data_IF_409465381517
#
_entry.id   IF_409465381517
#
_cell.length_a   1.000
_cell.length_b   1.000
_cell.length_c   1.000
_cell.angle_alpha   90.00
_cell.angle_beta   90.00
_cell.angle_gamma   90.00
#
_symmetry.space_group_name_H-M   'P 1'
#
loop_
_entity.id
_entity.type
_entity.pdbx_description
1 polymer ?
#
# COMPACT_ATOMS: atom_id res chain seq x y z
N UNK A 1 41.93 5.53 31.54
CA UNK A 1 41.69 7.11 30.96
C UNK A 1 41.51 6.95 30.00
N UNK A 2 40.74 6.30 29.03
CA UNK A 2 39.87 7.14 27.64
C UNK A 2 38.44 6.72 27.34
N UNK A 3 38.22 7.41 28.19
CA UNK A 3 36.84 7.58 27.62
C UNK A 3 36.09 8.10 26.55
N UNK A 4 35.21 7.73 25.74
CA UNK A 4 33.62 8.03 25.45
C UNK A 4 34.45 9.17 24.38
N UNK A 5 34.18 8.69 22.92
CA UNK A 5 34.13 9.18 21.72
C UNK A 5 32.89 8.64 20.50
N UNK A 6 31.86 8.75 21.06
CA UNK A 6 30.83 8.06 20.35
C UNK A 6 29.56 8.14 20.65
N UNK A 7 29.52 9.88 20.03
CA UNK A 7 28.08 10.83 20.82
C UNK A 7 28.58 11.50 19.38
N UNK A 8 28.45 11.56 18.08
CA UNK A 8 28.94 12.67 17.23
C UNK A 8 28.06 12.34 15.74
N UNK A 9 26.91 11.32 15.40
CA UNK A 9 26.94 11.59 14.37
C UNK A 9 25.11 11.35 13.89
N UNK A 10 24.54 11.79 15.04
CA UNK A 10 23.04 12.34 14.52
C UNK A 10 22.77 13.46 14.87
N UNK A 11 23.46 14.56 13.89
CA UNK A 11 23.19 15.56 13.64
C UNK A 11 23.81 16.07 12.22
N UNK A 12 22.84 15.80 10.88
CA UNK A 12 22.54 16.67 9.89
C UNK A 12 22.24 15.20 9.01
N UNK A 13 20.64 15.46 9.10
CA UNK A 13 19.98 15.72 7.39
C UNK A 13 18.45 15.43 7.87
N UNK A 14 18.42 17.18 7.49
CA UNK A 14 16.75 17.57 7.49
C UNK A 14 16.88 18.01 6.03
N UNK A 15 16.43 16.22 5.51
CA UNK A 15 16.20 15.97 4.28
C UNK A 15 14.64 16.02 4.59
N UNK A 16 13.81 17.13 3.21
CA UNK A 16 12.28 16.73 3.47
C UNK A 16 11.96 14.93 2.54
N UNK A 17 11.66 14.87 3.12
CA UNK A 17 11.07 13.24 3.03
C UNK A 17 9.50 12.71 3.31
N UNK A 18 9.10 12.10 2.23
CA UNK A 18 7.94 12.21 1.43
C UNK A 18 7.73 10.74 1.49
N UNK A 19 5.75 9.97 1.50
CA UNK A 19 5.22 8.81 1.74
C UNK A 19 4.52 8.49 1.06
N UNK A 20 4.61 7.35 0.21
CA UNK A 20 3.91 6.24 -0.10
C UNK A 20 2.94 5.85 -0.71
N UNK A 21 2.16 6.42 -2.13
CA UNK A 21 1.66 6.18 -2.73
C UNK A 21 -0.02 5.11 -2.49
N UNK A 22 -0.44 4.51 -3.19
CA UNK A 22 -1.91 3.66 -3.53
C UNK A 22 -1.63 2.48 -2.42
N UNK A 23 -0.30 1.68 -2.01
CA UNK A 23 0.33 1.11 -1.68
C UNK A 23 -0.50 0.52 0.23
N UNK A 24 -0.59 -0.07 0.08
CA UNK A 24 -1.55 -0.81 1.58
C UNK A 24 -0.74 -1.69 2.34
N UNK A 25 0.33 -1.16 3.78
CA UNK A 25 0.84 -2.36 3.94
C UNK A 25 0.35 -2.84 5.41
N UNK A 26 -0.45 -3.86 4.96
CA UNK A 26 -1.37 -4.85 5.90
C UNK A 26 -1.26 -6.04 5.51
N UNK A 27 -0.21 -6.62 5.19
CA UNK A 27 -0.23 -8.13 4.74
C UNK A 27 0.44 -9.54 5.89
N UNK A 28 -0.26 -8.95 6.94
CA UNK A 28 0.01 -9.66 8.21
C UNK A 28 -0.30 -9.27 9.34
N UNK A 29 -1.04 -9.93 10.19
CA UNK A 29 -1.11 -9.32 12.16
C UNK A 29 0.07 -9.60 12.75
N UNK A 30 0.88 -10.32 12.59
CA UNK A 30 2.10 -10.57 13.28
C UNK A 30 3.35 -9.13 12.89
N UNK A 31 3.63 -9.45 11.58
CA UNK A 31 4.66 -8.98 10.64
C UNK A 31 3.86 -7.26 10.74
N UNK A 32 2.72 -6.95 11.23
CA UNK A 32 2.19 -5.57 11.31
C UNK A 32 2.67 -5.18 12.75
N UNK A 33 2.14 -5.70 13.60
CA UNK A 33 2.55 -5.45 15.11
C UNK A 33 4.30 -5.26 14.97
N UNK A 34 4.73 -5.55 14.08
CA UNK A 34 6.54 -5.62 14.17
C UNK A 34 6.90 -4.26 13.12
N UNK A 35 6.32 -3.37 12.91
CA UNK A 35 6.32 -1.67 12.10
C UNK A 35 5.94 -2.85 10.27
N UNK A 36 5.36 -3.82 10.53
CA UNK A 36 5.70 -4.45 8.78
C UNK A 36 7.08 -4.85 8.71
N UNK A 37 7.99 -5.11 9.59
CA UNK A 37 8.84 -5.80 9.28
C UNK A 37 8.57 -7.69 8.66
N UNK A 38 9.36 -7.84 8.03
CA UNK A 38 9.14 -9.84 7.89
C UNK A 38 10.12 -10.55 7.16
N UNK A 39 10.67 -9.45 6.20
CA UNK A 39 11.34 -10.22 5.03
C UNK A 39 12.53 -11.09 5.58
N UNK A 40 13.19 -11.20 6.72
CA UNK A 40 13.94 -11.82 7.54
C UNK A 40 13.37 -12.73 8.96
N UNK A 41 12.24 -12.61 8.96
CA UNK A 41 11.33 -13.15 10.28
C UNK A 41 10.72 -14.92 9.41
N UNK A 42 11.10 -15.84 10.31
CA UNK A 42 10.51 -17.15 10.44
C UNK A 42 9.85 -17.48 11.63
N UNK A 43 8.56 -17.05 11.20
CA UNK A 43 7.98 -17.29 12.19
C UNK A 43 6.09 -17.69 11.97
N UNK A 44 6.22 -17.31 10.45
CA UNK A 44 4.47 -17.74 10.14
C UNK A 44 4.17 -17.98 8.59
N UNK A 45 3.34 -18.37 7.80
CA UNK A 45 2.98 -18.59 6.13
C UNK A 45 3.08 -16.79 5.79
N UNK A 46 2.70 -16.24 6.91
CA UNK A 46 3.26 -14.70 6.16
C UNK A 46 4.29 -14.31 5.43
N UNK A 47 5.01 -15.31 5.31
CA UNK A 47 6.50 -15.22 4.52
C UNK A 47 6.34 -15.42 3.29
N UNK A 48 4.76 -16.06 2.93
CA UNK A 48 4.67 -15.93 1.27
C UNK A 48 4.55 -14.91 1.14
N UNK A 49 4.15 -13.72 1.31
CA UNK A 49 4.06 -12.30 0.76
C UNK A 49 5.10 -11.97 1.12
N UNK A 50 6.56 -11.91 2.17
CA UNK A 50 6.95 -11.18 2.85
C UNK A 50 8.71 -11.66 2.21
N UNK A 51 8.45 -12.95 2.33
CA UNK A 51 10.51 -13.59 1.86
C UNK A 51 10.02 -15.07 1.82
N UNK A 52 9.37 -15.32 0.03
CA UNK A 52 8.90 -16.87 -0.17
C UNK A 52 10.13 -17.73 0.36
N UNK A 53 10.92 -17.49 -0.22
CA UNK A 53 12.24 -17.99 0.11
C UNK A 53 12.14 -18.63 2.26
N UNK A 54 11.73 -18.13 3.13
CA UNK A 54 11.69 -18.20 4.33
C UNK A 54 11.11 -19.60 4.66
N UNK A 55 10.09 -19.77 3.78
CA UNK A 55 9.18 -20.82 4.16
C UNK A 55 9.57 -22.17 4.52
N UNK A 56 10.81 -22.68 3.50
CA UNK A 56 11.37 -24.11 3.70
C UNK A 56 12.43 -23.98 5.20
N UNK A 57 12.43 -22.73 6.06
CA UNK A 57 13.00 -22.75 7.24
C UNK A 57 11.91 -22.92 8.41
N UNK A 58 10.49 -22.61 8.03
CA UNK A 58 9.61 -22.96 9.19
C UNK A 58 9.32 -24.33 9.55
N UNK A 59 9.26 -24.92 10.94
CA UNK A 59 9.59 -25.86 11.75
C UNK A 59 8.15 -27.02 11.61
N UNK A 60 7.16 -26.32 11.20
CA UNK A 60 5.66 -26.61 10.83
C UNK A 60 5.84 -27.47 9.55
N UNK A 61 5.53 -28.94 9.79
CA UNK A 61 4.69 -29.40 8.34
C UNK A 61 3.47 -28.56 7.41
N UNK A 62 2.89 -28.19 8.15
CA UNK A 62 1.47 -27.11 7.69
C UNK A 62 1.22 -25.75 8.25
N UNK A 63 1.63 -24.40 7.89
CA UNK A 63 1.54 -23.47 8.22
C UNK A 63 -0.05 -23.04 7.70
N UNK A 64 -0.69 -22.59 8.49
CA UNK A 64 -2.24 -21.19 7.83
C UNK A 64 -2.11 -20.19 8.65
N UNK A 65 -2.07 -18.94 8.11
CA UNK A 65 -2.79 -17.66 8.60
C UNK A 65 -3.54 -16.72 7.75
N UNK A 66 -4.68 -16.38 8.63
CA UNK A 66 -5.75 -15.25 7.91
C UNK A 66 -5.72 -14.43 8.78
N UNK A 67 -6.66 -13.61 7.91
CA UNK A 67 -6.93 -11.78 8.92
C UNK A 67 -7.15 -11.22 8.14
N UNK A 68 -7.69 -10.06 8.70
CA UNK A 68 -7.86 -8.86 8.27
C UNK A 68 -8.05 -7.74 8.94
N UNK A 69 -8.31 -6.57 8.29
CA UNK A 69 -8.03 -5.07 9.35
C UNK A 69 -9.33 -3.89 8.63
N UNK A 70 -9.87 -2.95 9.85
CA UNK A 70 -10.49 -2.06 9.42
C UNK A 70 -9.79 -0.62 9.21
N UNK A 71 -9.91 0.04 7.97
CA UNK A 71 -9.11 0.89 7.76
C UNK A 71 -9.93 1.94 8.23
N UNK A 72 -9.61 3.24 8.80
CA UNK A 72 -10.26 4.32 9.50
C UNK A 72 -9.20 5.31 9.15
N UNK A 73 -9.35 6.06 7.55
CA UNK A 73 -8.74 7.37 7.34
C UNK A 73 -9.74 8.62 7.18
N UNK A 74 -9.21 9.37 7.88
CA UNK A 74 -9.30 10.65 7.69
C UNK A 74 -8.97 11.93 7.28
N UNK A 75 -9.26 12.54 5.74
CA UNK A 75 -8.41 13.42 5.23
C UNK A 75 -9.05 14.75 4.88
N UNK A 76 -8.47 16.12 5.73
CA UNK A 76 -8.61 17.31 6.02
C UNK A 76 -8.38 18.08 4.66
N UNK A 77 -9.09 18.72 4.07
CA UNK A 77 -8.18 19.90 2.81
C UNK A 77 -8.49 21.58 3.07
N UNK A 78 -7.63 22.12 3.32
CA UNK A 78 -8.07 23.71 3.41
C UNK A 78 -7.65 24.12 2.38
N UNK A 79 -8.58 25.27 2.02
CA UNK A 79 -7.78 26.15 1.06
C UNK A 79 -7.44 27.66 1.58
N UNK A 80 -6.21 27.78 1.96
CA UNK A 80 -5.63 29.14 2.51
C UNK A 80 -6.10 30.33 2.16
N UNK A 81 -6.13 30.43 1.05
CA UNK A 81 -6.68 31.88 0.68
C UNK A 81 -8.48 32.13 0.93
N UNK A 82 -9.23 31.02 0.79
CA UNK A 82 -10.44 31.24 0.93
C UNK A 82 -11.29 30.83 2.16
N UNK A 83 -10.14 29.54 3.28
CA UNK A 83 -10.99 29.60 4.53
C UNK A 83 -11.62 28.08 4.13
N UNK A 84 -11.94 27.51 2.73
CA UNK A 84 -12.95 26.68 2.58
C UNK A 84 -12.24 25.43 2.63
N UNK A 85 -12.68 24.74 3.44
CA UNK A 85 -12.41 23.90 4.31
C UNK A 85 -13.45 22.34 3.40
N UNK A 86 -12.73 20.89 3.49
CA UNK A 86 -13.62 19.57 2.65
C UNK A 86 -13.00 18.41 3.59
N UNK A 87 -13.53 17.50 4.03
CA UNK A 87 -12.94 16.54 4.85
C UNK A 87 -13.87 15.36 4.22
N UNK A 88 -13.19 14.06 4.14
CA UNK A 88 -13.78 12.62 3.42
C UNK A 88 -14.35 12.05 4.42
N UNK A 89 -15.34 11.76 3.43
CA UNK A 89 -16.41 10.94 4.47
C UNK A 89 -15.94 8.73 3.31
N UNK A 90 -14.72 8.88 3.50
CA UNK A 90 -14.38 7.35 3.16
C UNK A 90 -15.25 6.32 3.68
N UNK A 91 -15.33 5.29 2.99
CA UNK A 91 -16.15 4.14 3.61
C UNK A 91 -15.08 3.46 3.92
N UNK A 92 -15.12 2.49 5.06
CA UNK A 92 -14.21 1.87 5.88
C UNK A 92 -13.42 0.51 5.36
N UNK A 93 -11.88 1.04 4.99
CA UNK A 93 -11.47 0.08 4.18
C UNK A 93 -11.14 -1.24 5.17
N UNK A 94 -11.59 -2.57 4.06
CA UNK A 94 -11.73 -3.88 4.72
C UNK A 94 -10.29 -4.69 4.19
N UNK A 95 -9.03 -4.08 4.08
CA UNK A 95 -7.92 -5.78 3.62
C UNK A 95 -7.85 -6.58 4.29
N UNK A 96 -7.73 -7.70 3.76
CA UNK A 96 -7.21 -9.05 3.78
C UNK A 96 -6.67 -9.68 3.60
N UNK A 97 -5.84 -11.10 4.23
CA UNK A 97 -4.73 -11.98 3.73
C UNK A 97 -5.06 -13.58 4.34
N UNK A 98 -5.13 -14.39 3.18
CA UNK A 98 -4.92 -15.89 3.83
C UNK A 98 -3.95 -16.25 2.94
N UNK A 99 -2.76 -17.07 3.85
CA UNK A 99 -1.63 -17.29 3.61
C UNK A 99 -1.63 -19.29 4.10
N UNK A 100 -0.97 -20.01 3.33
CA UNK A 100 -1.22 -21.50 3.36
C UNK A 100 0.51 -21.65 3.23
N UNK A 101 1.54 -22.61 3.92
CA UNK A 101 2.32 -23.22 3.83
C UNK A 101 2.50 -24.55 3.95
N UNK A 102 2.86 -25.56 2.76
CA UNK A 102 3.70 -26.47 3.51
C UNK A 102 4.92 -26.85 3.40
N UNK A 103 5.40 -27.69 4.04
CA UNK A 103 6.12 -28.57 4.21
C UNK A 103 6.81 -29.77 3.17
N UNK A 104 7.07 -29.68 2.46
CA UNK A 104 6.94 -31.23 1.31
C UNK A 104 8.42 -32.35 1.83
N UNK A 105 8.98 -31.59 1.89
CA UNK A 105 10.73 -32.02 2.53
C UNK A 105 11.15 -31.09 3.30
N UNK A 106 11.99 -31.80 3.98
CA UNK A 106 13.60 -31.02 4.75
C UNK A 106 14.21 -29.71 3.69
N UNK A 107 14.11 -30.07 2.88
CA UNK A 107 14.66 -28.86 1.74
C UNK A 107 13.45 -28.12 0.33
N UNK A 108 12.38 -28.62 0.65
CA UNK A 108 11.10 -28.10 -0.27
C UNK A 108 9.79 -27.67 0.53
N UNK A 109 9.29 -26.42 0.04
CA UNK A 109 8.28 -25.95 0.59
C UNK A 109 7.48 -25.16 -0.36
N UNK A 110 6.10 -25.27 -0.18
CA UNK A 110 5.18 -24.82 -1.28
C UNK A 110 3.97 -23.38 -0.40
N UNK A 111 3.82 -22.63 -1.04
CA UNK A 111 2.81 -21.43 -0.11
C UNK A 111 2.09 -21.05 -1.27
N UNK A 112 1.35 -20.84 -0.75
CA UNK A 112 -0.14 -19.90 -1.86
C UNK A 112 -0.62 -18.55 -0.76
N UNK A 113 -0.66 -17.52 -1.21
CA UNK A 113 -0.96 -16.37 -0.77
C UNK A 113 -2.41 -15.84 -1.17
N UNK A 114 -3.67 -15.33 -0.45
CA UNK A 114 -4.44 -14.29 -1.30
C UNK A 114 -4.69 -12.80 -0.09
N UNK A 115 -4.23 -11.95 -1.27
CA UNK A 115 -4.28 -10.90 -0.12
C UNK A 115 -4.54 -9.45 -1.09
N UNK A 116 -4.60 -8.26 -0.38
CA UNK A 116 -4.87 -7.10 -0.99
C UNK A 116 -3.84 -5.83 -0.45
N UNK A 117 -2.76 -5.86 -1.18
CA UNK A 117 -1.09 -4.95 -1.33
C UNK A 117 -1.31 -3.89 -1.45
N UNK A 118 -2.44 -3.33 -2.03
CA UNK A 118 -2.72 -1.82 -3.23
C UNK A 118 -4.53 -1.44 -3.14
N UNK A 119 -4.45 -0.77 -2.57
CA UNK A 119 -5.85 -0.29 -2.53
C UNK A 119 -5.64 1.13 -2.33
N UNK A 120 -7.53 1.63 -2.31
CA UNK A 120 -7.51 3.55 -1.47
C UNK A 120 -9.13 3.90 -1.61
N UNK A 121 -9.76 4.54 -1.16
CA UNK A 121 -11.15 4.44 -0.88
C UNK A 121 -10.67 6.60 -0.25
N UNK A 122 -11.37 7.01 -1.31
CA UNK A 122 -11.21 8.32 -0.49
C UNK A 122 -12.43 8.70 -1.19
N UNK A 123 -13.59 9.51 -0.67
CA UNK A 123 -14.61 10.21 -0.93
C UNK A 123 -14.81 11.80 -0.47
N UNK A 124 -14.87 12.71 -1.04
CA UNK A 124 -15.24 14.20 -0.70
C UNK A 124 -16.13 13.91 -0.79
N UNK A 125 -17.36 15.44 0.05
CA UNK A 125 -18.44 16.19 0.42
C UNK A 125 -18.52 16.14 -1.41
N UNK A 126 -19.91 15.89 -1.74
CA UNK A 126 -20.26 16.57 -3.18
C UNK A 126 -19.70 18.34 -3.28
N UNK A 127 -19.32 18.60 -4.55
CA UNK A 127 -19.33 20.45 -4.68
C UNK A 127 -18.12 20.71 -3.39
N UNK A 128 -16.78 20.11 -2.87
CA UNK A 128 -16.34 20.36 -2.60
C UNK A 128 -15.21 21.01 -3.76
N UNK A 129 -14.67 22.19 -3.06
CA UNK A 129 -13.65 22.96 -4.55
C UNK A 129 -12.70 22.00 -5.28
N UNK A 130 -12.32 21.09 -5.01
CA UNK A 130 -11.49 19.91 -5.63
C UNK A 130 -12.19 18.93 -6.57
N UNK A 131 -13.33 18.73 -6.60
CA UNK A 131 -14.25 17.72 -7.32
C UNK A 131 -14.16 17.84 -8.95
N UNK A 132 -13.41 18.52 -9.73
CA UNK A 132 -12.83 18.55 -10.89
C UNK A 132 -11.58 17.76 -10.99
N UNK A 133 -11.06 17.59 -9.80
CA UNK A 133 -10.09 16.24 -9.99
C UNK A 133 -10.34 15.04 -9.13
N UNK A 134 -11.13 14.80 -8.50
CA UNK A 134 -12.01 13.97 -7.54
C UNK A 134 -13.15 14.43 -6.94
N UNK A 135 -14.08 13.29 -6.99
CA UNK A 135 -15.13 13.24 -6.21
C UNK A 135 -14.90 11.73 -5.15
N UNK A 136 -14.75 11.06 -6.13
CA UNK A 136 -14.53 9.90 -5.61
C UNK A 136 -13.24 8.91 -6.35
N UNK A 137 -12.38 7.80 -5.56
CA UNK A 137 -12.08 6.56 -5.89
C UNK A 137 -11.77 5.56 -5.09
N UNK A 138 -12.44 4.80 -5.30
CA UNK A 138 -12.51 3.45 -4.91
C UNK A 138 -11.57 2.20 -6.06
N UNK A 139 -10.10 1.82 -5.24
CA UNK A 139 -9.31 0.94 -5.77
C UNK A 139 -8.99 -0.24 -5.31
N UNK A 140 -9.57 -1.19 -5.74
CA UNK A 140 -9.11 -2.51 -4.80
C UNK A 140 -8.14 -3.38 -6.05
N UNK A 141 -7.29 -4.02 -5.44
CA UNK A 141 -6.63 -5.28 -6.55
C UNK A 141 -6.50 -6.44 -5.23
N UNK A 142 -6.91 -7.57 -5.86
CA UNK A 142 -6.46 -8.98 -5.28
C UNK A 142 -5.37 -9.59 -5.59
N UNK A 143 -4.52 -10.24 -5.03
CA UNK A 143 -3.06 -10.96 -5.35
C UNK A 143 -3.21 -12.44 -5.36
N UNK A 144 -3.20 -13.64 -6.00
CA UNK A 144 -3.44 -14.81 -5.65
C UNK A 144 -1.68 -14.80 -6.10
N UNK A 145 -0.86 -15.55 -5.20
CA UNK A 145 0.68 -16.23 -5.18
C UNK A 145 0.70 -17.54 -4.70
N UNK A 146 0.39 -18.30 -5.83
CA UNK A 146 1.65 -19.43 -5.40
C UNK A 146 3.10 -19.52 -5.40
N UNK A 147 3.74 -20.09 -4.22
CA UNK A 147 5.21 -20.16 -4.22
C UNK A 147 5.77 -21.21 -3.98
N UNK A 148 7.17 -21.37 -4.16
CA UNK A 148 8.05 -22.43 -3.94
C UNK A 148 9.50 -22.09 -2.81
N UNK A 149 9.69 -22.49 -2.41
CA UNK A 149 11.20 -22.43 -1.25
C UNK A 149 11.92 -23.59 -1.57
N UNK A 150 12.94 -23.61 -1.54
CA UNK A 150 14.33 -24.39 -1.68
C UNK A 150 15.14 -24.15 -0.43
N UNK A 151 15.79 -24.97 0.07
CA UNK A 151 16.71 -24.56 1.09
C UNK A 151 17.96 -25.71 0.44
N UNK A 152 19.12 -24.86 0.08
CA UNK A 152 20.50 -25.17 -0.02
C UNK A 152 21.84 -25.10 1.14
N UNK A 153 21.64 -26.62 1.61
CA UNK A 153 22.15 -26.62 3.23
C UNK A 153 21.60 -26.00 3.78
N UNK A 154 22.38 -25.97 5.31
CA UNK A 154 21.29 -25.26 6.50
C UNK A 154 21.62 -23.89 6.68
N UNK A 155 22.45 -23.02 5.55
CA UNK A 155 22.32 -21.77 5.72
C UNK A 155 21.40 -20.73 4.70
N UNK A 156 20.90 -21.61 3.41
CA UNK A 156 21.12 -20.98 2.32
C UNK A 156 19.47 -21.27 2.08
N UNK A 157 18.68 -20.28 1.58
CA UNK A 157 17.24 -20.59 0.91
C UNK A 157 17.22 -19.56 -0.69
N UNK A 158 16.31 -20.08 -1.45
CA UNK A 158 15.97 -19.23 -2.36
C UNK A 158 14.05 -19.63 -2.39
N UNK A 159 13.65 -18.69 -2.82
CA UNK A 159 11.80 -19.18 -3.37
C UNK A 159 11.25 -17.72 -4.21
N UNK A 160 10.11 -18.07 -4.31
CA UNK A 160 9.78 -17.30 -5.84
C UNK A 160 8.28 -17.66 -6.13
N UNK A 161 7.21 -17.23 -6.77
CA UNK A 161 6.56 -17.43 -7.88
C UNK A 161 5.69 -16.56 -8.76
N UNK A 162 4.98 -16.80 -9.26
CA UNK A 162 3.59 -15.77 -9.95
C UNK A 162 3.02 -15.20 -8.94
N UNK A 163 2.52 -13.85 -9.63
CA UNK A 163 1.75 -13.38 -8.86
C UNK A 163 0.55 -13.58 -10.12
N UNK A 164 -0.82 -13.62 -9.78
CA UNK A 164 -2.00 -13.39 -10.31
C UNK A 164 -2.65 -12.03 -9.94
N UNK A 165 -3.22 -11.21 -10.00
CA UNK A 165 -3.76 -10.18 -9.87
C UNK A 165 -4.98 -9.89 -10.36
N UNK A 166 -5.99 -9.89 -9.84
CA UNK A 166 -7.74 -8.94 -10.24
C UNK A 166 -7.58 -7.99 -9.61
N UNK A 167 -8.29 -7.09 -10.95
CA UNK A 167 -8.16 -5.01 -9.85
C UNK A 167 -9.50 -4.56 -10.44
N UNK A 168 -9.96 -3.67 -9.26
CA UNK A 168 -11.00 -2.83 -10.06
C UNK A 168 -11.20 -1.29 -9.58
N UNK A 169 -11.19 -0.58 -10.37
CA UNK A 169 -11.55 1.01 -10.56
C UNK A 169 -12.98 1.60 -10.32
N UNK A 170 -13.36 2.41 -9.25
CA UNK A 170 -14.48 3.55 -9.80
C UNK A 170 -13.47 4.32 -9.26
N UNK A 171 -13.41 5.67 -10.18
CA UNK A 171 -13.61 6.70 -10.25
C UNK A 171 -14.06 7.60 -10.98
N UNK A 172 -14.81 8.82 -9.74
CA UNK A 172 -16.26 10.04 -10.58
C UNK A 172 -14.96 11.07 -9.93
N UNK A 173 -15.14 12.27 -11.20
CA UNK A 173 -15.17 13.35 -10.96
C UNK A 173 -16.17 14.39 -11.60
N UNK A 174 -16.13 15.77 -11.28
CA UNK A 174 -16.56 16.81 -11.79
C UNK A 174 -15.91 16.98 -13.28
N UNK A 175 -16.58 17.21 -14.51
CA UNK A 175 -15.65 17.51 -15.79
C UNK A 175 -15.00 18.53 -15.65
N UNK A 176 -14.97 19.76 -15.13
CA UNK A 176 -15.05 21.22 -14.90
C UNK A 176 -15.62 22.10 -13.83
N UNK A 177 -14.58 22.78 -12.98
CA UNK A 177 -14.89 23.99 -11.90
C UNK A 177 -16.25 24.35 -11.91
N UNK A 178 -16.83 24.44 -13.12
CA UNK A 178 -18.06 25.44 -13.69
C UNK A 178 -19.03 25.07 -14.17
N UNK A 179 -18.77 23.55 -15.40
CA UNK A 179 -20.24 23.21 -16.24
C UNK A 179 -20.99 22.38 -15.58
N UNK A 180 -22.17 22.35 -15.91
CA UNK A 180 -23.50 23.02 -14.80
C UNK A 180 -24.31 22.01 -16.24
N UNK A 181 -25.62 21.29 -15.63
CA UNK A 181 -27.00 21.03 -16.54
C UNK A 181 -27.52 22.68 -16.58
N UNK A 182 -28.80 22.26 -16.81
CA UNK A 182 -29.89 23.52 -16.98
C UNK A 182 -30.45 23.24 -15.91
N UNK A 183 -30.33 22.39 -14.99
CA UNK A 183 -31.11 22.60 -13.83
C UNK A 183 -30.17 22.92 -12.99
N UNK A 184 -28.66 23.22 -13.12
CA UNK A 184 -27.59 23.83 -12.05
C UNK A 184 -26.87 22.84 -11.39
N UNK A 185 -26.99 21.32 -11.92
CA UNK A 185 -26.35 20.02 -11.53
C UNK A 185 -25.10 20.05 -12.30
N UNK A 186 -24.15 19.73 -11.60
CA UNK A 186 -22.57 19.74 -12.33
C UNK A 186 -22.54 18.74 -12.97
N UNK A 187 -21.79 19.05 -13.84
CA UNK A 187 -21.49 17.80 -15.28
C UNK A 187 -20.30 16.84 -14.52
N UNK A 188 -20.50 15.68 -14.78
CA UNK A 188 -19.56 14.65 -14.27
C UNK A 188 -19.08 13.55 -14.94
N UNK A 189 -17.74 12.52 -14.69
CA UNK A 189 -18.03 11.45 -15.59
C UNK A 189 -17.61 9.99 -14.55
N UNK A 190 -18.25 9.55 -14.34
CA UNK A 190 -17.56 7.93 -13.54
C UNK A 190 -16.80 7.25 -14.58
N UNK A 191 -16.10 7.21 -14.04
CA UNK A 191 -14.92 5.62 -14.73
C UNK A 191 -15.27 4.25 -14.04
N UNK A 192 -15.73 2.95 -14.40
CA UNK A 192 -15.79 2.32 -13.73
C UNK A 192 -14.93 1.03 -14.77
N UNK A 193 -14.16 -0.05 -14.27
CA UNK A 193 -13.82 -0.78 -14.74
C UNK A 193 -13.34 -1.98 -13.39
N UNK A 194 -13.75 -2.91 -13.66
CA UNK A 194 -13.59 -4.42 -12.55
C UNK A 194 -12.68 -5.82 -13.67
N UNK A 195 -12.37 -6.72 -12.83
CA UNK A 195 -12.06 -7.88 -13.80
C UNK A 195 -10.74 -7.63 -14.35
N UNK A 196 -9.96 -6.62 -14.10
CA UNK A 196 -8.59 -6.26 -14.67
C UNK A 196 -7.90 -7.26 -14.34
N UNK A 197 -7.41 -8.21 -15.04
CA UNK A 197 -6.03 -9.32 -14.95
C UNK A 197 -5.03 -9.38 -15.69
N UNK A 198 -3.85 -9.32 -14.42
CA UNK A 198 -2.47 -8.86 -14.89
C UNK A 198 -1.67 -9.99 -14.16
N UNK A 199 -0.19 -10.45 -14.48
CA UNK A 199 0.73 -11.12 -13.97
C UNK A 199 1.74 -10.80 -13.47
N UNK A 200 2.57 -11.40 -12.40
CA UNK A 200 3.63 -10.08 -12.13
C UNK A 200 4.44 -11.30 -11.70
N UNK A 201 5.37 -11.40 -10.85
CA UNK A 201 5.80 -12.57 -10.15
C UNK A 201 6.95 -11.79 -8.85
N UNK A 202 7.52 -12.66 -7.82
CA UNK A 202 8.28 -12.26 -6.41
C UNK A 202 9.30 -13.61 -6.41
N UNK A 203 10.64 -13.07 -5.96
CA UNK A 203 11.73 -14.00 -5.76
C UNK A 203 12.49 -13.62 -4.41
N UNK A 204 12.72 -14.29 -3.39
CA UNK A 204 13.34 -13.89 -2.16
C UNK A 204 15.15 -14.74 -2.40
N UNK A 205 15.40 -14.69 -1.28
CA UNK A 205 16.68 -15.11 -0.82
C UNK A 205 16.65 -15.09 1.00
N UNK A 206 17.24 -16.42 2.07
CA UNK A 206 17.13 -16.31 3.16
C UNK A 206 18.38 -16.51 3.37
N UNK A 207 19.43 -15.87 4.18
CA UNK A 207 20.57 -16.84 5.15
C UNK A 207 20.17 -16.18 6.43
N UNK A 208 20.35 -17.90 6.91
CA UNK A 208 20.35 -17.93 8.30
C UNK A 208 21.63 -18.12 8.92
N UNK A 209 22.32 -17.13 9.15
CA UNK A 209 23.85 -17.60 9.53
C UNK A 209 24.57 -18.02 10.78
N UNK A 210 23.17 -17.60 11.87
CA UNK A 210 23.28 -18.64 13.22
C UNK A 210 21.31 -18.98 13.16
N UNK A 211 21.31 -19.27 14.52
CA UNK A 211 20.03 -19.66 14.86
C UNK A 211 19.47 -18.65 15.23
N UNK A 212 20.29 -17.05 15.84
CA UNK A 212 19.69 -15.85 16.49
C UNK A 212 19.76 -15.20 15.40
N UNK A 213 20.77 -15.06 13.81
CA UNK A 213 20.95 -14.07 13.04
C UNK A 213 20.77 -14.31 11.72
N UNK A 214 19.42 -13.76 11.15
CA UNK A 214 18.68 -14.29 9.74
C UNK A 214 18.97 -12.59 8.93
N UNK A 215 19.22 -12.94 7.50
CA UNK A 215 19.54 -11.59 6.59
C UNK A 215 17.93 -12.08 5.96
N UNK A 216 17.33 -11.61 5.07
CA UNK A 216 16.57 -11.81 4.13
C UNK A 216 16.18 -10.46 2.75
N UNK A 217 15.99 -10.89 1.82
CA UNK A 217 16.01 -10.10 0.59
C UNK A 217 14.95 -10.44 -0.16
N UNK A 218 14.25 -9.90 -0.69
CA UNK A 218 12.73 -10.19 -1.76
C UNK A 218 12.99 -8.88 -2.52
N UNK A 219 12.19 -9.82 -4.10
CA UNK A 219 11.99 -8.33 -4.82
C UNK A 219 10.62 -9.22 -5.44
N UNK A 220 9.72 -7.98 -5.66
CA UNK A 220 8.52 -8.04 -6.52
C UNK A 220 8.76 -7.40 -7.39
N UNK A 221 7.85 -7.80 -8.74
CA UNK A 221 8.38 -6.99 -10.07
C UNK A 221 6.87 -6.16 -9.87
N UNK A 222 7.28 -5.55 -11.04
CA UNK A 222 6.00 -4.11 -11.91
C UNK A 222 5.24 -5.12 -12.48
N UNK A 223 3.73 -4.52 -12.33
CA UNK A 223 2.28 -4.73 -12.55
C UNK A 223 1.82 -3.87 -13.43
N UNK A 224 1.75 -3.70 -14.93
CA UNK A 224 0.53 -2.53 -15.06
C UNK A 224 -0.80 -3.37 -15.15
N UNK A 225 -1.73 -2.79 -14.18
CA UNK A 225 -3.13 -3.23 -14.30
C UNK A 225 -3.78 -2.00 -15.98
N UNK A 226 -3.86 -2.85 -17.00
CA UNK A 226 -4.53 -2.19 -17.94
C UNK A 226 -5.57 -2.63 -18.53
N UNK A 227 -6.74 -1.51 -18.10
CA UNK A 227 -8.04 -1.52 -18.19
C UNK A 227 -8.39 -1.00 -19.99
N UNK A 228 -8.64 -2.15 -20.45
CA UNK A 228 -9.00 -1.75 -22.13
C UNK A 228 -10.28 -1.56 -22.51
N UNK A 229 -11.37 -1.42 -21.25
CA UNK A 229 -13.19 -1.62 -21.35
C UNK A 229 -13.18 -0.95 -20.36
N UNK A 230 -12.94 -0.35 -19.80
CA UNK A 230 -13.69 0.38 -18.86
C UNK A 230 -15.23 1.31 -18.94
N UNK A 231 -15.85 1.01 -18.41
CA UNK A 231 -17.30 2.13 -18.59
C UNK A 231 -16.51 3.77 -18.36
N UNK A 232 -17.46 4.62 -18.93
CA UNK A 232 -17.46 5.88 -19.01
C UNK A 232 -19.08 6.14 -19.02
N UNK A 233 -18.98 6.94 -18.33
CA UNK A 233 -20.36 7.23 -17.88
C UNK A 233 -20.81 8.59 -17.15
N UNK A 234 -21.50 9.84 -18.75
CA UNK A 234 -21.76 10.80 -18.18
C UNK A 234 -22.76 11.70 -17.76
N UNK A 235 -22.49 12.62 -16.90
CA UNK A 235 -24.01 12.50 -16.01
C UNK A 235 -23.96 14.30 -16.20
N UNK A 236 -25.34 14.52 -16.33
CA UNK A 236 -25.66 16.06 -16.10
C UNK A 236 -24.81 17.08 -16.81
N UNK A 237 -24.87 16.39 -18.21
CA UNK A 237 -24.19 17.08 -19.61
C UNK A 237 -25.16 17.88 -20.15
N UNK A 238 -24.93 19.37 -20.03
CA UNK A 238 -25.71 20.78 -21.41
C UNK A 238 -25.71 19.79 -22.27
N UNK A 239 -27.50 20.52 -23.04
CA UNK A 239 -27.90 19.72 -24.06
C UNK A 239 -27.46 21.17 -25.09
N UNK A 240 -25.98 20.58 -25.48
CA UNK A 240 -25.17 21.66 -26.40
C UNK A 240 -24.20 21.06 -27.31
N UNK A 241 -24.06 21.13 -28.89
CA UNK A 241 -23.06 20.62 -29.56
C UNK A 241 -22.05 21.44 -28.75
N UNK A 242 -21.47 22.02 -28.12
CA UNK A 242 -19.98 22.32 -27.46
C UNK A 242 -19.89 21.34 -26.18
N UNK A 243 -20.70 20.79 -25.99
CA UNK A 243 -20.35 19.68 -25.06
C UNK A 243 -21.01 18.15 -25.34
N UNK A 244 -20.00 17.61 -26.08
CA UNK A 244 -19.99 16.46 -26.70
C UNK A 244 -20.04 14.71 -26.03
N UNK A 245 -20.04 15.25 -24.82
CA UNK A 245 -20.00 13.98 -23.70
C UNK A 245 -21.22 13.04 -23.77
N UNK A 246 -20.90 11.86 -23.62
CA UNK A 246 -21.58 11.13 -23.75
C UNK A 246 -21.31 9.56 -23.40
N UNK A 247 -21.90 8.98 -22.85
CA UNK A 247 -21.37 7.24 -22.95
C UNK A 247 -20.59 6.55 -23.26
N UNK A 248 -19.78 6.24 -23.06
CA UNK A 248 -18.54 5.11 -24.06
C UNK A 248 -17.35 4.54 -23.12
N UNK A 249 -16.53 4.10 -23.97
CA UNK A 249 -16.02 3.14 -22.98
C UNK A 249 -14.42 3.91 -23.67
N UNK A 250 -13.97 3.61 -22.41
CA UNK A 250 -12.03 4.09 -22.10
C UNK A 250 -11.38 3.12 -22.07
N UNK A 251 -10.11 3.64 -22.11
CA UNK A 251 -8.82 2.87 -21.45
C UNK A 251 -8.11 3.45 -20.54
N UNK A 252 -7.38 2.85 -20.24
CA UNK A 252 -6.34 3.47 -18.81
C UNK A 252 -5.50 2.65 -18.11
N UNK A 253 -4.63 3.01 -17.84
CA UNK A 253 -3.39 2.05 -17.41
C UNK A 253 -2.91 2.69 -16.20
N UNK A 254 -3.04 1.49 -15.25
CA UNK A 254 -2.33 1.90 -13.81
C UNK A 254 -1.24 0.99 -12.94
N UNK A 255 -0.04 1.64 -13.06
CA UNK A 255 1.22 0.74 -12.74
C UNK A 255 1.39 0.54 -10.92
N UNK A 256 1.48 -0.56 -10.81
CA UNK A 256 1.92 -1.23 -9.52
C UNK A 256 3.45 -1.29 -9.35
N UNK A 257 4.14 -0.16 -8.52
CA UNK A 257 5.11 -0.41 -9.16
C UNK A 257 6.21 -1.41 -8.36
N UNK A 258 7.04 -1.72 -8.78
CA UNK A 258 8.17 -2.91 -8.18
C UNK A 258 8.35 -2.62 -6.91
N UNK A 259 8.87 -3.38 -5.93
CA UNK A 259 9.25 -3.60 -4.55
C UNK A 259 10.67 -4.29 -4.17
N UNK A 260 11.50 -3.80 -3.80
CA UNK A 260 12.88 -4.14 -3.02
C UNK A 260 12.78 -4.46 -1.73
N UNK A 261 13.22 -5.25 -0.93
CA UNK A 261 13.04 -5.19 0.65
C UNK A 261 14.42 -6.04 1.08
N UNK A 262 15.28 -5.36 1.73
CA UNK A 262 16.28 -5.74 2.42
C UNK A 262 16.26 -5.75 3.61
N UNK A 263 16.50 -7.05 4.59
CA UNK A 263 16.19 -6.78 5.98
C UNK A 263 16.75 -8.31 7.25
N UNK A 264 17.18 -7.69 8.26
CA UNK A 264 17.74 -8.71 9.51
C UNK A 264 17.12 -8.77 10.28
N UNK A 265 17.02 -9.80 10.91
CA UNK A 265 16.24 -9.99 12.37
C UNK A 265 17.38 -10.40 13.15
N UNK A 266 17.06 -10.23 14.35
CA UNK A 266 18.20 -10.83 15.68
C UNK A 266 17.36 -11.26 16.95
N UNK A 267 17.62 -12.45 17.42
CA UNK A 267 16.84 -13.01 18.46
C UNK A 267 18.08 -12.48 19.18
N UNK A 268 17.95 -12.02 20.53
CA UNK A 268 19.15 -11.69 21.71
C UNK A 268 18.32 -12.24 23.05
N UNK A 269 18.67 -13.16 23.45
CA UNK A 269 18.37 -14.42 24.39
C UNK A 269 16.70 -14.65 24.00
N UNK A 270 16.49 -15.88 24.70
CA UNK A 270 15.17 -16.87 24.36
C UNK A 270 13.85 -16.16 24.48
N UNK A 271 14.10 -14.89 24.14
CA UNK A 271 12.83 -14.40 24.81
C UNK A 271 12.26 -12.34 23.57
N UNK A 272 13.04 -12.34 22.78
CA UNK A 272 13.80 -10.61 22.48
C UNK A 272 13.91 -11.49 21.12
N UNK A 273 13.18 -10.54 19.68
CA UNK A 273 13.55 -10.43 18.61
C UNK A 273 13.19 -9.11 18.49
N UNK A 274 14.24 -8.69 17.63
CA UNK A 274 14.57 -7.52 16.94
C UNK A 274 14.58 -7.40 15.37
N UNK A 275 13.85 -6.83 14.50
CA UNK A 275 14.06 -6.51 13.15
C UNK A 275 14.17 -5.49 12.02
N UNK A 276 15.07 -5.40 11.53
CA UNK A 276 15.55 -4.39 10.42
C UNK A 276 14.61 -4.35 9.13
N UNK A 277 13.70 -3.90 8.59
CA UNK A 277 13.50 -3.94 6.88
C UNK A 277 14.17 -2.64 6.08
N UNK A 278 14.50 -2.48 5.36
CA UNK A 278 14.56 -1.41 4.29
C UNK A 278 14.17 -1.79 2.69
N UNK A 279 12.99 -1.39 2.69
CA UNK A 279 12.13 -1.60 1.35
C UNK A 279 12.18 0.19 0.76
N UNK A 280 12.16 -0.34 -0.96
CA UNK A 280 12.58 0.49 -1.67
C UNK A 280 11.44 0.00 -3.01
N UNK A 281 10.18 1.03 -3.01
CA UNK A 281 9.01 0.82 -4.13
C UNK A 281 9.84 1.86 -5.20
N UNK A 282 9.56 1.28 -6.52
CA UNK A 282 9.73 2.16 -7.43
C UNK A 282 8.72 2.61 -8.52
N UNK A 283 8.58 3.67 -7.68
CA UNK A 283 7.63 4.57 -8.36
C UNK A 283 7.54 5.48 -9.58
N UNK A 284 8.42 5.50 -9.64
CA UNK A 284 9.24 6.38 -11.16
C UNK A 284 8.39 5.81 -12.68
N UNK A 285 7.88 4.87 -12.59
CA UNK A 285 6.74 4.05 -13.44
C UNK A 285 5.51 4.78 -13.78
N UNK A 286 4.96 5.77 -12.54
CA UNK A 286 3.75 6.28 -12.78
C UNK A 286 3.96 7.84 -12.62
N UNK A 287 4.15 7.95 -14.06
CA UNK A 287 4.20 9.04 -14.79
C UNK A 287 3.03 10.20 -14.96
N UNK A 288 2.39 9.13 -15.30
CA UNK A 288 0.76 9.94 -15.63
C UNK A 288 -0.86 9.10 -15.14
N UNK A 289 -1.84 8.86 -14.99
CA UNK A 289 -3.07 8.00 -15.06
C UNK A 289 -3.75 8.91 -16.36
N UNK A 290 -3.43 8.53 -17.36
CA UNK A 290 -4.20 9.09 -18.61
C UNK A 290 -5.53 7.92 -18.94
N UNK A 291 -6.26 8.57 -19.00
CA UNK A 291 -8.00 7.93 -19.72
C UNK A 291 -7.96 8.55 -21.29
N UNK A 292 -8.30 7.12 -21.90
CA UNK A 292 -8.45 7.59 -23.73
C UNK A 292 -9.89 7.22 -23.83
N UNK A 293 -10.51 7.87 -24.41
CA UNK A 293 -12.09 8.02 -24.82
C UNK A 293 -12.17 7.24 -26.21
N UNK A 294 -13.59 6.31 -26.19
CA UNK A 294 -13.10 5.24 -27.42
C UNK A 294 -13.85 6.37 -28.36
N UNK A 295 -15.00 7.75 -28.09
CA UNK A 295 -15.40 8.49 -28.52
C UNK A 295 -14.67 9.57 -29.10
N UNK A 296 -14.05 9.62 -30.60
CA UNK A 296 -13.64 10.96 -31.14
C UNK A 296 -13.29 12.12 -30.83
N UNK A 297 -15.31 12.76 -30.30
CA UNK A 297 -15.34 13.88 -29.95
C UNK A 297 -15.05 14.12 -28.64
N UNK A 298 -14.47 13.17 -27.38
CA UNK A 298 -14.57 13.45 -26.00
C UNK A 298 -12.96 13.46 -26.12
N UNK A 299 -12.57 14.50 -25.63
CA UNK A 299 -11.00 14.60 -25.46
C UNK A 299 -10.31 14.08 -24.76
N UNK A 300 -9.37 13.51 -24.50
CA UNK A 300 -8.88 12.48 -23.86
C UNK A 300 -8.19 13.28 -22.39
N UNK A 301 -7.89 12.60 -21.41
CA UNK A 301 -7.58 13.12 -20.34
C UNK A 301 -6.10 12.65 -19.46
N UNK A 302 -5.35 13.41 -19.56
CA UNK A 302 -4.50 13.45 -19.23
C UNK A 302 -3.86 13.88 -17.81
N UNK A 303 -3.80 13.04 -17.22
CA UNK A 303 -3.62 13.39 -15.07
C UNK A 303 -1.86 13.29 -15.25
N UNK A 304 -1.09 14.23 -15.51
CA UNK A 304 0.39 14.11 -15.35
C UNK A 304 0.68 13.86 -13.52
N UNK A 305 1.37 12.85 -12.66
CA UNK A 305 2.19 12.01 -11.52
C UNK A 305 3.00 12.36 -11.28
N UNK A 306 4.15 12.34 -11.67
CA UNK A 306 5.20 12.19 -12.29
C UNK A 306 6.01 12.27 -10.91
N UNK A 307 5.39 10.75 -10.61
CA UNK A 307 6.24 10.49 -8.59
C UNK A 307 7.45 9.90 -9.37
N UNK A 308 8.26 9.51 -8.08
CA UNK A 308 9.85 9.37 -7.82
C UNK A 308 9.57 8.05 -6.70
N UNK A 309 10.89 7.45 -6.97
CA UNK A 309 11.22 6.47 -5.90
C UNK A 309 11.25 7.16 -4.90
N UNK A 310 10.57 5.90 -3.85
CA UNK A 310 9.80 6.13 -2.65
C UNK A 310 10.46 5.08 -1.55
N UNK A 311 11.62 5.29 -0.35
CA UNK A 311 11.80 4.18 0.85
C UNK A 311 10.79 4.00 1.89
N UNK A 312 10.95 2.78 2.38
CA UNK A 312 10.35 2.82 3.98
C UNK A 312 10.96 1.75 4.66
N UNK A 313 11.55 3.02 5.94
CA UNK A 313 12.16 2.01 7.11
C UNK A 313 11.61 1.35 7.99
N UNK A 314 11.76 0.33 8.40
CA UNK A 314 10.68 -0.64 9.15
C UNK A 314 11.29 -1.13 10.20
N UNK A 315 11.15 -1.07 11.76
CA UNK A 315 11.58 -1.24 12.82
C UNK A 315 10.80 -2.27 13.65
N UNK A 316 10.93 -3.16 14.21
CA UNK A 316 10.21 -4.34 14.90
C UNK A 316 11.12 -4.69 16.25
N UNK A 317 10.07 -4.84 17.22
CA UNK A 317 10.24 -5.89 18.43
C UNK A 317 9.35 -6.37 18.67
N UNK A 318 10.07 -7.41 19.24
CA UNK A 318 9.20 -8.56 19.42
C UNK A 318 9.80 -9.17 20.89
N UNK A 319 8.70 -9.41 22.27
CA UNK A 319 9.06 -10.12 23.27
C UNK A 319 8.07 -11.23 23.62
N UNK A 320 8.63 -12.48 24.01
CA UNK A 320 7.93 -13.63 24.44
C UNK A 320 7.44 -13.98 25.67
N UNK A 321 6.83 -13.05 26.28
CA UNK A 321 6.54 -12.83 27.83
C UNK A 321 6.11 -14.25 28.25
N UNK A 322 5.59 -15.34 27.68
CA UNK A 322 5.05 -16.47 28.26
C UNK A 322 5.06 -17.14 27.21
N UNK A 323 4.55 -18.48 27.64
CA UNK A 323 4.14 -19.36 26.57
C UNK A 323 2.63 -18.97 25.63
N UNK A 324 2.41 -18.31 26.38
CA UNK A 324 0.72 -18.29 25.88
C UNK A 324 0.71 -16.73 25.50
N UNK A 325 1.85 -15.70 25.69
CA UNK A 325 1.43 -14.55 25.20
C UNK A 325 3.05 -14.01 24.60
N UNK A 326 2.97 -13.36 23.44
CA UNK A 326 3.90 -12.65 22.48
C UNK A 326 3.37 -11.50 22.75
N UNK A 327 4.19 -10.15 22.84
CA UNK A 327 4.13 -9.02 22.65
C UNK A 327 4.68 -8.44 21.14
N UNK A 328 4.21 -7.37 20.52
CA UNK A 328 4.87 -6.95 19.75
C UNK A 328 4.56 -5.61 19.62
N UNK A 329 5.82 -4.41 19.09
CA UNK A 329 5.68 -2.77 18.94
C UNK A 329 6.44 -3.36 17.63
N UNK A 330 6.16 -2.19 16.86
CA UNK A 330 6.83 -1.35 16.05
C UNK A 330 6.79 0.13 15.53
N UNK A 331 8.10 0.54 14.91
CA UNK A 331 7.39 1.57 14.02
C UNK A 331 8.08 1.95 12.70
N UNK A 332 7.71 2.54 11.47
CA UNK A 332 8.07 2.58 10.72
C UNK A 332 8.01 3.87 9.79
N UNK A 333 8.55 4.42 9.01
CA UNK A 333 8.44 5.81 8.62
C UNK A 333 8.84 5.89 6.62
N UNK A 334 7.65 5.98 6.20
CA UNK A 334 7.26 5.71 4.77
C UNK A 334 7.43 7.15 4.01
N UNK A 335 8.33 7.00 2.71
CA UNK A 335 9.02 7.98 1.75
C UNK A 335 7.36 8.21 1.29
N UNK A 336 7.41 9.49 0.86
CA UNK A 336 6.11 9.81 -0.58
C UNK A 336 6.83 9.66 -2.05
N UNK A 337 6.31 9.13 -2.78
CA UNK A 337 6.58 9.15 -4.29
C UNK A 337 6.14 10.61 -4.45
N UNK A 338 5.34 11.32 -4.59
CA UNK A 338 4.72 12.66 -4.72
C UNK A 338 5.60 13.76 -4.64
N UNK A 339 5.84 14.36 -5.54
CA UNK A 339 6.83 15.64 -6.25
C UNK A 339 5.96 16.76 -6.00
N UNK A 340 6.78 17.71 -5.54
CA UNK A 340 5.96 19.31 -5.43
C UNK A 340 5.68 19.71 -6.97
N UNK A 341 4.09 20.10 -6.58
CA UNK A 341 3.38 20.61 -7.54
C UNK A 341 2.45 19.31 -8.50
N UNK A 342 2.95 18.05 -8.08
CA UNK A 342 1.96 16.83 -8.64
C UNK A 342 0.87 16.25 -7.33
N UNK A 343 0.46 16.95 -6.44
CA UNK A 343 -0.16 16.65 -5.30
C UNK A 343 -1.71 16.00 -5.55
N UNK A 344 -1.96 15.38 -6.03
CA UNK A 344 -3.20 14.88 -6.38
C UNK A 344 -4.46 14.46 -5.45
N UNK A 345 -5.73 15.42 -5.16
CA UNK A 345 -6.20 14.72 -4.43
C UNK A 345 -7.00 13.51 -4.08
N UNK A 346 -7.01 12.78 -5.19
CA UNK A 346 -7.31 11.29 -5.01
C UNK A 346 -6.28 10.07 -4.45
N UNK A 347 -5.33 10.36 -3.99
CA UNK A 347 -4.18 9.71 -3.39
C UNK A 347 -3.09 10.95 -2.51
N UNK A 348 -4.35 11.52 -1.49
CA UNK A 348 -4.33 12.35 -0.57
C UNK A 348 -2.96 12.11 0.48
N UNK A 349 -1.92 11.66 -0.14
CA UNK A 349 -0.76 11.26 1.11
C UNK A 349 0.53 11.64 1.09
N UNK A 350 1.00 12.09 2.14
CA UNK A 350 2.38 12.78 2.08
C UNK A 350 3.19 11.44 3.01
N UNK A 351 4.54 12.32 3.81
CA UNK A 351 5.46 10.98 4.74
C UNK A 351 4.80 10.75 5.77
N UNK A 352 4.71 9.53 5.89
CA UNK A 352 4.38 8.64 7.13
C UNK A 352 4.95 8.28 8.05
N UNK A 353 4.96 8.48 9.59
CA UNK A 353 4.91 7.84 10.57
C UNK A 353 4.02 6.64 11.32
N UNK A 354 4.77 5.20 11.08
CA UNK A 354 3.58 4.25 11.29
C UNK A 354 3.98 3.98 12.70
N UNK A 355 3.09 3.78 13.43
CA UNK A 355 3.30 3.12 14.71
C UNK A 355 2.40 2.02 15.17
N UNK A 356 3.23 1.12 15.84
CA UNK A 356 2.62 -0.84 15.58
C UNK A 356 2.63 -1.23 17.21
N UNK A 357 1.72 -1.79 17.47
CA UNK A 357 1.80 -2.12 18.30
C UNK A 357 0.79 -3.95 18.18
N UNK A 358 0.55 -4.55 18.66
CA UNK A 358 -0.06 -6.10 18.88
C UNK A 358 0.23 -7.35 19.96
N UNK A 359 -0.43 -8.08 20.04
CA UNK A 359 -0.61 -9.42 20.76
C UNK A 359 -0.52 -10.91 20.02
N UNK A 360 0.06 -12.05 20.26
CA UNK A 360 -0.59 -12.97 19.83
C UNK A 360 -0.94 -13.85 21.49
N UNK A 361 -1.78 -14.56 21.03
CA UNK A 361 -2.37 -15.36 22.55
C UNK A 361 -2.73 -17.14 21.65
N UNK A 362 -1.52 -17.70 22.23
CA UNK A 362 -1.34 -18.98 21.94
C UNK A 362 -2.58 -19.98 22.62
N UNK A 363 -3.78 -20.11 22.00
CA UNK A 363 -4.93 -21.37 22.77
C UNK A 363 -4.37 -22.58 22.87
N UNK A 364 -3.53 -22.87 21.93
CA UNK A 364 -2.86 -24.12 21.81
C UNK A 364 -1.56 -24.53 21.26
N UNK A 365 -0.94 -25.36 21.61
CA UNK A 365 0.40 -25.47 20.45
C UNK A 365 -0.09 -25.51 18.95
N UNK A 366 -1.11 -25.61 18.24
CA UNK A 366 -1.39 -25.35 17.33
C UNK A 366 -2.47 -23.86 16.75
N UNK A 367 -3.04 -23.43 17.83
CA UNK A 367 -4.06 -22.56 17.29
C UNK A 367 -3.48 -21.14 18.09
N UNK A 368 -3.41 -20.30 17.61
CA UNK A 368 -3.16 -18.77 17.33
C UNK A 368 -3.99 -17.91 17.21
N UNK A 369 -4.37 -16.94 17.85
CA UNK A 369 -5.01 -15.44 17.86
C UNK A 369 -4.04 -14.04 17.80
N UNK A 370 -4.14 -13.70 16.96
CA UNK A 370 -3.20 -12.67 16.56
C UNK A 370 -4.05 -11.10 16.79
N UNK A 371 -3.82 -10.14 17.01
CA UNK A 371 -4.11 -8.79 17.59
C UNK A 371 -3.70 -7.75 17.00
N UNK A 372 -3.43 -6.63 16.35
CA UNK A 372 -2.76 -5.99 15.94
C UNK A 372 -3.41 -4.30 15.41
N UNK A 373 -2.62 -3.19 15.82
CA UNK A 373 -3.05 -2.24 15.58
C UNK A 373 -1.82 -1.09 14.92
N UNK A 374 -2.39 -0.34 14.46
CA UNK A 374 -1.76 0.64 13.38
C UNK A 374 -2.03 2.06 13.64
N UNK A 375 -1.42 2.83 14.23
CA UNK A 375 -1.89 4.47 13.85
C UNK A 375 -0.78 4.75 12.83
N UNK A 376 -1.13 5.44 11.99
CA UNK A 376 -1.00 6.08 10.38
C UNK A 376 -0.65 8.04 10.57
N UNK A 377 0.37 8.48 11.00
CA UNK A 377 0.32 9.85 10.81
C UNK A 377 0.84 10.33 9.92
N UNK A 378 0.07 10.90 9.13
CA UNK A 378 0.71 11.45 7.62
C UNK A 378 1.66 13.58 8.11
N UNK A 379 2.48 13.74 8.13
CA UNK A 379 2.95 14.79 7.98
C UNK A 379 1.80 15.79 6.90
N UNK A 380 1.35 17.34 8.04
CA UNK A 380 0.78 18.03 7.54
C UNK A 380 1.80 18.70 6.38
N UNK A 381 0.94 18.84 4.78
CA UNK A 381 1.62 19.62 3.61
C UNK A 381 0.95 20.50 3.31
N UNK A 382 1.08 21.62 2.79
CA UNK A 382 1.31 22.59 1.86
C UNK A 382 1.42 22.09 0.59
N UNK A 383 0.18 21.70 -0.42
CA UNK A 383 0.48 21.43 -2.11
C UNK A 383 -0.17 21.63 -3.13
N UNK A 384 0.15 21.53 -4.11
CA UNK A 384 -0.52 22.06 -5.41
C UNK A 384 -0.51 20.62 -6.09
N UNK A 385 -1.32 20.48 -6.71
CA UNK A 385 -1.74 19.46 -8.58
C UNK A 385 -1.67 21.40 -9.58
N UNK A 386 -0.46 21.09 -10.34
CA UNK A 386 -0.27 22.17 -10.93
C UNK A 386 -0.81 21.91 -12.53
N UNK A 387 -0.55 20.37 -13.23
CA UNK A 387 -1.01 20.20 -14.50
C UNK A 387 -2.41 20.66 -15.00
N UNK A 388 -3.26 21.01 -13.67
CA UNK A 388 -4.65 21.37 -14.48
C UNK A 388 -4.70 22.52 -15.17
N UNK A 389 -5.33 22.04 -16.37
CA UNK A 389 -5.72 23.40 -17.21
C UNK A 389 -7.24 23.60 -17.04
N UNK A 390 -7.68 24.93 -16.95
CA UNK A 390 -9.19 24.87 -17.38
C UNK A 390 -8.82 26.23 -18.26
N UNK A 391 -10.16 25.28 -19.37
CA UNK A 391 -10.45 26.60 -20.69
C UNK A 391 -9.06 26.97 -21.67
N UNK A 392 -8.32 26.12 -21.57
CA UNK A 392 -6.97 25.95 -21.70
C UNK A 392 -5.74 26.98 -21.37
N UNK A 393 -6.16 27.83 -20.07
CA UNK A 393 -5.66 28.37 -18.86
C UNK A 393 -5.07 27.62 -17.75
N UNK A 394 -3.47 27.15 -17.49
CA UNK A 394 -3.41 26.52 -16.29
C UNK A 394 -3.83 26.93 -14.56
N UNK A 395 -4.59 26.13 -14.13
CA UNK A 395 -5.11 26.85 -13.33
C UNK A 395 -5.38 25.84 -12.26
N UNK A 396 -4.03 25.72 -11.68
CA UNK A 396 -3.34 25.19 -9.92
C UNK A 396 -4.18 24.99 -9.02
N UNK A 397 -4.54 23.56 -8.46
CA UNK A 397 -5.55 23.72 -7.22
C UNK A 397 -4.23 23.61 -6.21
N UNK A 398 -4.72 24.19 -5.30
CA UNK A 398 -3.64 24.46 -3.98
C UNK A 398 -4.15 24.44 -2.02
N UNK A 399 -3.91 23.38 -1.52
CA UNK A 399 -4.10 23.20 -0.08
C UNK A 399 -3.43 22.56 0.59
N UNK A 400 -4.10 22.79 2.08
CA UNK A 400 -3.24 22.46 3.39
C UNK A 400 -3.65 21.28 3.02
N UNK A 401 -3.07 19.90 3.15
CA UNK A 401 -4.08 18.72 3.42
C UNK A 401 -3.49 18.10 5.08
N UNK A 402 -4.30 17.85 5.59
CA UNK A 402 -3.89 16.63 7.04
C UNK A 402 -4.83 15.57 7.01
N UNK A 403 -3.95 14.51 6.97
CA UNK A 403 -4.05 13.10 7.02
C UNK A 403 -3.88 12.31 7.86
N UNK A 404 -4.96 11.17 8.57
CA UNK A 404 -4.34 9.95 9.26
C UNK A 404 -5.30 8.86 9.42
N UNK A 405 -4.87 7.31 10.11
CA UNK A 405 -5.34 6.72 9.37
C UNK A 405 -5.35 5.92 10.91
N UNK A 406 -6.54 4.68 11.57
CA UNK A 406 -6.76 4.26 12.88
C UNK A 406 -6.82 2.88 12.07
N UNK A 407 -5.85 2.11 12.58
CA UNK A 407 -6.03 0.66 11.31
C UNK A 407 -6.28 -0.66 12.88
N UNK A 408 -7.57 -0.93 13.80
CA UNK A 408 -7.66 -2.61 13.89
C UNK A 408 -7.43 -3.57 13.25
N UNK A 409 -6.57 -4.86 13.55
CA UNK A 409 -6.75 -6.11 12.59
C UNK A 409 -6.72 -6.91 13.50
N UNK A 410 -7.31 -7.99 13.15
CA UNK A 410 -7.40 -9.49 13.89
C UNK A 410 -7.10 -10.51 12.78
N UNK A 411 -6.46 -11.59 13.37
CA UNK A 411 -6.28 -12.87 12.78
C UNK A 411 -6.08 -14.16 13.38
N UNK A 412 -5.80 -15.22 12.91
CA UNK A 412 -6.00 -16.56 13.49
C UNK A 412 -4.95 -17.37 12.75
N UNK A 413 -3.66 -17.75 13.58
CA UNK A 413 -2.99 -18.75 13.04
C UNK A 413 -3.01 -20.06 13.29
N UNK A 414 -2.68 -21.21 12.21
CA UNK A 414 -2.70 -22.69 12.43
C UNK A 414 -1.31 -23.45 12.03
N UNK A 415 -0.65 -24.37 12.73
CA UNK A 415 0.29 -24.86 12.94
C UNK A 415 0.32 -26.79 13.22
N UNK A 416 1.07 -27.39 12.18
CA UNK A 416 0.82 -28.57 12.18
C UNK A 416 1.95 -29.25 11.95
#
# INVERSE_FOLDING_TARGET
>A
MKKFTLLAVFALASAAMYAGGYRVSLQGNKSLAMGHTGVAMIDSSELVFFNPAGLVFLENKLSISAGGFGVFSDVVYQNETTGASAETNSPVGTPFYLYGSYQATDWLAFGLGIYTPFGSSVAYPDDWAGSHLVNNIELSAIFIQPTVSFKIGDVFSIGGGPIYVTGAVNFNRNLSRSLTDLDGNRSEVTIDASGVNQWGWTVGTMFKLTDNLIIGANYKSEIILDADDADADFENIPNSPLTPFADTKAKASLPLPAEMTVGVSYAFCDKWVFAFDFNRAFWDVYDSLDIDFEDPNIPDSFNVRNYKNASTYRFGLQYDATESFTLRAGYYFDESPVQAGFFAPETPRNDSDGYTAGLTFNLSDRFQIDASFLYLRFKEVEASYDPYFESGVQAPFAGKYKSSAFIPGIGVSYKM
#
